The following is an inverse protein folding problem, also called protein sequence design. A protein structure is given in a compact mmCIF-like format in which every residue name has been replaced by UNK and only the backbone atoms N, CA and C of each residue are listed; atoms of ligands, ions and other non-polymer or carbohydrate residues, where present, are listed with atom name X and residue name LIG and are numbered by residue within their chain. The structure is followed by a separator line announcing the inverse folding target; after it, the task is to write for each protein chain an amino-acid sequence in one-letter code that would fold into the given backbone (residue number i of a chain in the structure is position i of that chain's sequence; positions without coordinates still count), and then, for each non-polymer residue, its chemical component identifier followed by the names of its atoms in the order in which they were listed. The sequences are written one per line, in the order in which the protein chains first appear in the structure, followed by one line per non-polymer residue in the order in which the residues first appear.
data_IF_435437635078
#
_entry.id   IF_435437635078
#
_cell.length_a   1.000
_cell.length_b   1.000
_cell.length_c   1.000
_cell.angle_alpha   90.00
_cell.angle_beta   90.00
_cell.angle_gamma   90.00
#
_symmetry.space_group_name_H-M   'P 1'
#
loop_
_entity.id
_entity.type
_entity.pdbx_description
1 polymer ?
#
# COMPACT_ATOMS: atom_id res chain seq x y z
N UNK A 1 46.02 8.96 -22.90
CA UNK A 1 46.07 8.40 -21.72
C UNK A 1 44.89 8.47 -21.26
N UNK A 2 43.54 8.12 -20.68
CA UNK A 2 42.01 7.83 -20.13
C UNK A 2 42.22 7.30 -19.11
N UNK A 3 41.95 7.41 -17.85
CA UNK A 3 41.73 6.67 -16.87
C UNK A 3 40.77 5.58 -16.62
N UNK A 4 41.08 4.57 -16.15
CA UNK A 4 40.11 3.37 -15.93
C UNK A 4 39.15 3.64 -15.17
N UNK A 5 37.96 3.82 -15.43
CA UNK A 5 36.72 3.72 -14.10
C UNK A 5 36.85 1.95 -13.90
N UNK A 6 36.49 2.33 -12.79
CA UNK A 6 36.60 0.94 -11.43
C UNK A 6 35.45 0.10 -11.91
N UNK A 7 35.26 -0.93 -12.31
CA UNK A 7 34.09 -1.98 -12.23
C UNK A 7 33.57 -2.07 -10.86
N UNK A 8 32.06 -1.41 -10.85
CA UNK A 8 31.54 -1.78 -9.59
C UNK A 8 30.88 -3.08 -9.42
N UNK A 9 31.62 -3.62 -7.86
CA UNK A 9 31.29 -4.94 -7.35
C UNK A 9 29.88 -5.41 -6.96
N UNK A 10 29.51 -5.32 -7.91
CA UNK A 10 27.99 -6.26 -7.60
C UNK A 10 27.72 -7.66 -7.16
N UNK A 11 28.91 -8.19 -7.10
CA UNK A 11 29.18 -9.68 -5.80
C UNK A 11 28.82 -9.37 -4.70
N UNK A 12 29.53 -7.97 -3.96
CA UNK A 12 29.63 -7.97 -2.53
C UNK A 12 27.87 -7.30 -1.61
N UNK A 13 27.43 -6.12 -2.60
CA UNK A 13 26.10 -6.05 -2.03
C UNK A 13 24.91 -6.93 -2.08
N UNK A 14 25.33 -7.90 -3.04
CA UNK A 14 23.78 -9.28 -2.90
C UNK A 14 24.33 -10.47 -2.06
N UNK A 15 24.98 -10.61 -1.27
CA UNK A 15 25.51 -11.10 -0.48
C UNK A 15 25.24 -10.40 0.99
N UNK A 16 25.08 -9.22 0.81
CA UNK A 16 24.46 -8.29 2.07
C UNK A 16 23.32 -8.52 2.47
N UNK A 17 22.31 -8.65 1.49
CA UNK A 17 20.56 -9.20 1.34
C UNK A 17 20.32 -10.54 2.13
N UNK A 18 21.15 -10.98 1.72
CA UNK A 18 20.97 -12.30 2.71
C UNK A 18 21.51 -13.01 3.83
N UNK A 19 22.07 -11.76 4.42
CA UNK A 19 22.59 -12.00 5.70
C UNK A 19 21.21 -10.83 6.59
N UNK A 20 20.66 -9.92 5.86
CA UNK A 20 19.40 -9.18 6.97
C UNK A 20 18.40 -9.82 7.35
N UNK A 21 17.76 -10.79 6.07
CA UNK A 21 16.69 -11.94 6.27
C UNK A 21 16.87 -13.19 7.35
N UNK A 22 15.65 -13.20 8.68
CA UNK A 22 15.67 -13.72 9.43
C UNK A 22 15.43 -14.79 8.42
N UNK A 23 15.98 -15.66 8.57
CA UNK A 23 15.81 -17.59 8.04
C UNK A 23 14.78 -18.17 9.00
N UNK A 24 13.53 -17.41 8.20
CA UNK A 24 12.43 -18.25 8.67
C UNK A 24 12.08 -19.43 8.19
N UNK A 25 11.99 -20.56 9.40
CA UNK A 25 11.74 -21.54 8.97
C UNK A 25 10.08 -21.53 7.98
N UNK A 26 9.83 -22.00 6.65
CA UNK A 26 8.38 -21.88 6.29
C UNK A 26 7.44 -22.85 6.80
N UNK A 27 8.01 -24.36 7.84
CA UNK A 27 7.06 -25.07 8.23
C UNK A 27 6.41 -24.73 9.51
N UNK A 28 7.36 -23.91 10.54
CA UNK A 28 7.17 -23.07 11.79
C UNK A 28 6.13 -22.12 11.41
N UNK A 29 6.83 -21.00 10.41
CA UNK A 29 5.84 -19.86 9.94
C UNK A 29 4.17 -20.67 9.84
N UNK A 30 4.21 -21.34 8.86
CA UNK A 30 2.72 -22.07 8.49
C UNK A 30 2.03 -22.53 10.28
N UNK A 31 2.81 -23.19 10.91
CA UNK A 31 2.36 -23.78 12.20
C UNK A 31 1.57 -23.22 12.97
N UNK A 32 2.25 -21.54 13.34
CA UNK A 32 2.22 -20.71 13.86
C UNK A 32 0.95 -19.77 13.41
N UNK A 33 0.78 -19.72 11.73
CA UNK A 33 -0.52 -19.06 10.78
C UNK A 33 -1.70 -20.48 11.89
N UNK A 34 -1.66 -21.25 11.43
CA UNK A 34 -2.69 -22.52 11.71
C UNK A 34 -2.95 -22.40 13.08
N UNK A 35 -2.37 -22.05 13.99
CA UNK A 35 -2.27 -22.26 15.07
C UNK A 35 -3.07 -21.31 15.66
N UNK A 36 -2.92 -20.11 15.30
CA UNK A 36 -3.65 -18.63 15.73
C UNK A 36 -4.83 -18.50 14.66
N UNK A 37 -5.11 -19.35 13.88
CA UNK A 37 -6.58 -19.58 13.08
C UNK A 37 -7.67 -20.69 13.92
N UNK A 38 -6.77 -21.55 14.10
CA UNK A 38 -7.49 -22.72 14.42
C UNK A 38 -8.13 -22.72 15.90
N UNK A 39 -7.13 -22.25 16.78
CA UNK A 39 -7.19 -21.65 18.65
C UNK A 39 -7.28 -20.53 18.83
N UNK A 40 -7.28 -19.43 17.82
CA UNK A 40 -7.98 -18.03 18.44
C UNK A 40 -6.85 -17.37 19.44
N UNK A 41 -5.50 -17.86 19.14
CA UNK A 41 -4.52 -17.52 19.51
C UNK A 41 -4.00 -15.76 19.35
N UNK A 42 -5.04 -14.84 19.69
CA UNK A 42 -4.88 -13.42 19.41
C UNK A 42 -3.61 -12.64 19.70
N UNK A 43 -2.91 -13.32 20.94
CA UNK A 43 -2.16 -12.49 21.85
C UNK A 43 -0.87 -12.59 20.68
N UNK A 44 -0.66 -13.26 19.08
CA UNK A 44 0.59 -13.49 18.72
C UNK A 44 0.51 -12.43 17.93
N UNK A 45 -0.12 -11.85 17.80
CA UNK A 45 -0.73 -10.68 16.37
C UNK A 45 -1.56 -9.57 16.26
N UNK A 46 -2.06 -8.82 15.57
CA UNK A 46 -2.59 -7.92 15.24
C UNK A 46 -4.20 -8.79 14.91
N UNK A 47 -5.59 -8.39 15.73
CA UNK A 47 -6.72 -8.62 15.32
C UNK A 47 -7.02 -8.21 13.74
N UNK A 48 -6.41 -7.53 13.32
CA UNK A 48 -6.48 -7.53 11.31
C UNK A 48 -5.54 -8.25 10.92
N UNK A 49 -4.53 -8.80 11.46
CA UNK A 49 -3.89 -9.77 10.88
C UNK A 49 -4.39 -11.00 11.12
N UNK A 50 -4.90 -11.33 12.39
CA UNK A 50 -5.37 -12.85 12.44
C UNK A 50 -6.50 -12.65 11.95
N UNK A 51 -7.39 -11.74 11.39
CA UNK A 51 -8.53 -11.70 11.05
C UNK A 51 -7.99 -11.95 9.56
N UNK A 52 -7.32 -11.28 8.65
CA UNK A 52 -6.81 -11.79 7.43
C UNK A 52 -6.20 -13.33 7.14
N UNK A 53 -5.30 -13.71 7.95
CA UNK A 53 -5.45 -15.18 7.83
C UNK A 53 -6.30 -16.11 8.58
N UNK A 54 -7.28 -15.93 8.47
CA UNK A 54 -9.01 -16.78 9.22
C UNK A 54 -9.41 -16.90 6.96
N UNK A 55 -9.29 -15.39 7.07
CA UNK A 55 -9.90 -15.20 5.63
C UNK A 55 -9.08 -15.62 4.57
N UNK A 56 -7.25 -15.78 4.67
CA UNK A 56 -7.55 -16.52 3.80
C UNK A 56 -7.20 -17.87 4.19
N UNK A 57 -7.05 -18.64 4.88
CA UNK A 57 -7.57 -20.24 4.90
C UNK A 57 -9.11 -20.44 4.47
N UNK A 58 -9.73 -19.42 5.32
CA UNK A 58 -11.52 -20.57 5.40
C UNK A 58 -11.92 -19.79 3.95
N UNK A 59 -11.98 -18.51 3.48
CA UNK A 59 -12.65 -18.21 2.65
C UNK A 59 -11.75 -18.44 1.16
N UNK A 60 -10.73 -17.87 1.13
CA UNK A 60 -9.99 -18.32 -0.17
C UNK A 60 -9.19 -19.53 0.15
N UNK A 61 -8.76 -20.64 0.44
CA UNK A 61 -8.72 -21.82 0.38
C UNK A 61 -6.95 -21.71 0.39
N UNK A 62 -6.47 -20.79 0.99
CA UNK A 62 -4.62 -20.61 1.00
C UNK A 62 -4.32 -21.60 2.05
N UNK A 63 -2.99 -22.13 1.20
CA UNK A 63 -2.28 -22.93 2.43
C UNK A 63 -1.03 -22.20 2.61
N UNK A 64 -0.77 -21.84 4.22
CA UNK A 64 0.94 -21.16 4.45
C UNK A 64 1.84 -22.10 3.61
N UNK A 65 2.24 -22.85 3.55
CA UNK A 65 3.10 -24.02 3.07
C UNK A 65 3.15 -23.78 1.82
N UNK A 66 2.24 -23.13 1.14
CA UNK A 66 2.36 -23.17 -0.42
C UNK A 66 3.64 -21.53 -0.91
N UNK A 67 3.90 -21.95 -1.74
CA UNK A 67 4.57 -20.66 -2.42
C UNK A 67 3.81 -20.06 -3.53
N UNK A 68 3.26 -19.02 -3.46
CA UNK A 68 2.51 -18.41 -5.16
C UNK A 68 3.34 -17.18 -5.58
N UNK A 69 3.18 -16.57 -6.51
CA UNK A 69 3.30 -15.17 -7.65
C UNK A 69 2.03 -14.90 -7.45
N UNK A 70 1.57 -13.82 -6.99
CA UNK A 70 0.89 -13.02 -7.49
C UNK A 70 0.46 -13.21 -9.14
N UNK A 71 -0.68 -13.38 -9.87
CA UNK A 71 -0.64 -13.35 -11.63
C UNK A 71 -0.30 -11.69 -11.66
N UNK A 72 -0.16 -11.35 -13.01
CA UNK A 72 -0.03 -10.55 -13.23
C UNK A 72 -0.94 -10.11 -14.83
N UNK A 73 -1.99 -9.21 -14.70
CA UNK A 73 -2.46 -8.59 -15.64
C UNK A 73 -1.77 -8.73 -16.77
N UNK A 74 -2.52 -9.21 -18.22
CA UNK A 74 -1.84 -9.29 -19.31
C UNK A 74 -2.12 -7.92 -20.29
N UNK A 75 -1.51 -7.72 -20.97
CA UNK A 75 -1.61 -6.29 -22.22
C UNK A 75 -2.66 -5.75 -22.37
N UNK A 76 -4.18 -6.04 -22.22
CA UNK A 76 -5.23 -5.76 -22.46
C UNK A 76 -6.30 -5.22 -22.01
N UNK A 77 -6.06 -5.78 -20.36
CA UNK A 77 -6.61 -5.71 -19.16
C UNK A 77 -5.99 -4.35 -18.74
N UNK A 78 -4.51 -3.98 -18.19
CA UNK A 78 -4.14 -3.07 -17.92
C UNK A 78 -3.82 -1.25 -18.78
N UNK A 79 -4.29 -1.71 -19.89
CA UNK A 79 -4.43 0.03 -20.58
C UNK A 79 -5.36 0.64 -19.67
N UNK A 80 -6.97 -0.82 -19.98
CA UNK A 80 -8.14 -0.59 -19.59
C UNK A 80 -8.35 0.33 -18.40
N UNK A 81 -7.48 -0.78 -17.40
CA UNK A 81 -7.65 -0.09 -15.90
C UNK A 81 -7.17 1.05 -15.57
N UNK A 82 -5.97 1.34 -16.17
CA UNK A 82 -5.41 2.57 -15.76
C UNK A 82 -5.58 3.78 -16.68
N UNK A 83 -6.78 3.63 -17.56
CA UNK A 83 -7.65 4.54 -18.00
C UNK A 83 -8.76 5.05 -16.90
N UNK A 84 -9.45 4.08 -16.69
CA UNK A 84 -10.24 4.11 -15.58
C UNK A 84 -9.94 4.62 -13.99
N UNK A 85 -8.74 4.78 -14.04
CA UNK A 85 -7.83 5.38 -12.95
C UNK A 85 -6.94 6.43 -13.08
N UNK A 86 -7.34 6.85 -14.18
CA UNK A 86 -6.60 8.12 -14.51
C UNK A 86 -5.76 9.13 -13.63
N UNK A 87 -7.47 9.38 -13.12
CA UNK A 87 -7.46 10.65 -12.28
C UNK A 87 -6.88 10.71 -10.64
N UNK A 88 -6.66 9.39 -9.84
CA UNK A 88 -6.30 9.09 -8.78
C UNK A 88 -4.85 8.75 -9.34
N UNK A 89 -4.40 8.25 -10.62
CA UNK A 89 -2.99 7.82 -10.73
C UNK A 89 -2.27 9.31 -11.12
N UNK A 90 -3.22 9.76 -11.49
CA UNK A 90 -2.44 11.77 -11.69
C UNK A 90 -2.16 12.63 -10.22
N UNK A 91 -3.11 12.43 -9.70
CA UNK A 91 -3.51 12.90 -8.39
C UNK A 91 -2.39 12.49 -7.76
N UNK A 92 -2.02 10.78 -7.36
CA UNK A 92 -1.42 10.30 -6.75
C UNK A 92 0.29 10.61 -7.02
N UNK A 93 0.66 10.39 -8.20
CA UNK A 93 1.93 10.53 -8.67
C UNK A 93 3.14 10.92 -7.84
N UNK A 94 2.75 12.50 -8.10
CA UNK A 94 3.23 13.85 -7.56
C UNK A 94 3.51 13.18 -5.74
N UNK A 95 2.88 12.83 -4.77
CA UNK A 95 2.37 12.76 -3.67
C UNK A 95 3.64 11.51 -3.20
N UNK A 96 3.38 10.30 -4.29
CA UNK A 96 4.09 8.97 -3.62
C UNK A 96 5.55 9.66 -4.22
N UNK A 97 6.01 10.20 -5.22
CA UNK A 97 7.39 10.75 -5.52
C UNK A 97 7.83 11.59 -4.39
N UNK A 98 7.55 12.53 -3.74
CA UNK A 98 7.55 13.21 -2.62
C UNK A 98 7.86 12.58 -1.61
N UNK A 99 6.73 11.73 -1.22
CA UNK A 99 6.50 10.44 -0.17
C UNK A 99 8.15 9.62 -0.05
N UNK A 100 8.21 9.40 -1.29
CA UNK A 100 9.66 8.41 -1.36
C UNK A 100 10.70 9.34 -0.91
N UNK A 101 10.94 10.42 -1.72
CA UNK A 101 12.40 11.28 -1.48
C UNK A 101 12.23 11.61 0.24
N UNK A 102 11.02 11.86 0.94
CA UNK A 102 11.02 12.12 2.21
C UNK A 102 11.31 10.68 3.16
N UNK A 103 11.39 9.69 2.48
CA UNK A 103 11.40 8.70 3.64
C UNK A 103 13.18 8.02 3.17
N UNK A 104 13.90 8.53 2.45
CA UNK A 104 15.02 8.40 2.14
C UNK A 104 15.53 7.02 2.32
N UNK A 105 14.35 6.03 2.11
CA UNK A 105 15.02 4.23 2.25
C UNK A 105 14.89 3.67 0.86
N UNK A 106 16.40 4.01 0.05
CA UNK A 106 16.09 2.81 -0.70
C UNK A 106 15.94 1.79 -0.84
N UNK A 107 15.52 1.08 0.30
CA UNK A 107 15.09 -0.04 0.31
C UNK A 107 13.51 -0.66 0.41
N UNK A 108 13.13 0.79 -0.11
CA UNK A 108 11.52 0.76 0.22
C UNK A 108 10.96 0.85 -1.64
N UNK A 109 9.58 0.92 -1.47
CA UNK A 109 9.07 1.04 -2.40
C UNK A 109 7.78 1.98 -2.45
N UNK A 110 7.06 2.92 -3.01
CA UNK A 110 5.95 3.67 -2.52
C UNK A 110 4.59 3.26 -3.90
N UNK A 111 3.73 2.04 -3.26
CA UNK A 111 2.93 1.47 -4.55
C UNK A 111 1.50 1.96 -4.18
N UNK A 112 0.79 2.02 -5.63
CA UNK A 112 -0.60 2.40 -5.92
C UNK A 112 -1.24 1.62 -5.90
N UNK A 113 -2.57 0.63 -5.23
CA UNK A 113 -3.05 -0.38 -6.21
C UNK A 113 -4.83 0.38 -5.94
N UNK A 114 -5.30 -0.51 -7.00
CA UNK A 114 -6.90 -0.46 -7.03
C UNK A 114 -7.22 -1.16 -5.68
N UNK A 115 -9.04 -1.12 -5.93
CA UNK A 115 -9.68 -2.04 -4.78
C UNK A 115 -9.71 -3.09 -5.29
N UNK A 116 -9.25 -3.74 -6.56
CA UNK A 116 -9.09 -5.31 -6.92
C UNK A 116 -7.74 -5.85 -5.56
N UNK A 117 -6.38 -4.97 -5.61
CA UNK A 117 -5.19 -4.92 -5.54
C UNK A 117 -4.30 -5.22 -6.41
N UNK A 118 -4.71 -4.34 -7.71
CA UNK A 118 -3.79 -3.98 -8.55
C UNK A 118 -2.79 -3.06 -8.70
N UNK A 119 -1.49 -3.58 -8.80
CA UNK A 119 -0.67 -2.28 -8.49
C UNK A 119 -0.74 -1.07 -9.96
N UNK A 120 -1.02 -0.39 -9.92
CA UNK A 120 -1.19 0.76 -10.93
C UNK A 120 0.24 1.65 -11.36
N UNK A 121 0.76 1.69 -9.91
CA UNK A 121 1.60 2.89 -10.00
C UNK A 121 2.56 2.56 -8.80
N UNK A 122 4.07 2.30 -9.23
CA UNK A 122 5.01 2.19 -7.99
C UNK A 122 5.98 3.47 -8.25
N UNK A 123 6.84 3.65 -7.11
CA UNK A 123 7.97 4.65 -6.56
C UNK A 123 9.04 3.85 -6.06
N UNK A 124 9.82 3.59 -6.68
CA UNK A 124 11.38 2.76 -5.51
C UNK A 124 11.93 3.22 -6.61
N UNK A 125 13.45 2.54 -5.83
CA UNK A 125 15.09 2.18 -6.20
C UNK A 125 14.97 1.43 -7.53
N UNK A 126 15.97 1.49 -8.36
CA UNK A 126 16.47 0.22 -9.04
C UNK A 126 16.54 -1.18 -8.28
N UNK A 127 17.10 -0.85 -7.10
CA UNK A 127 17.93 -2.14 -6.49
C UNK A 127 16.96 -2.81 -5.90
N UNK A 128 15.18 -1.71 -5.33
CA UNK A 128 14.03 -2.38 -4.87
C UNK A 128 13.58 -3.58 -5.49
N UNK A 129 13.74 -2.74 -6.31
CA UNK A 129 12.72 -3.32 -7.79
C UNK A 129 13.42 -4.93 -8.28
N UNK A 130 14.88 -4.77 -8.61
CA UNK A 130 15.42 -6.30 -8.91
C UNK A 130 15.40 -7.34 -7.38
N UNK A 131 15.07 -6.83 -6.02
CA UNK A 131 14.36 -8.26 -5.31
C UNK A 131 13.24 -8.08 -5.33
N UNK A 132 12.53 -6.94 -5.24
CA UNK A 132 11.32 -7.30 -5.17
C UNK A 132 10.08 -7.96 -6.45
N UNK A 133 10.92 -8.20 -7.76
CA UNK A 133 10.08 -8.88 -8.91
C UNK A 133 10.21 -10.24 -8.60
N UNK A 134 11.34 -10.67 -8.22
CA UNK A 134 11.07 -12.53 -8.10
C UNK A 134 9.65 -12.78 -6.92
N UNK A 135 9.37 -12.01 -5.79
CA UNK A 135 8.43 -11.68 -5.13
C UNK A 135 6.60 -11.43 -5.81
N UNK A 136 7.16 -10.98 -6.90
CA UNK A 136 6.00 -10.52 -7.43
C UNK A 136 5.26 -8.81 -7.57
N UNK A 137 6.57 -8.35 -6.83
CA UNK A 137 5.82 -7.03 -6.60
C UNK A 137 6.34 -5.97 -8.16
N UNK A 138 5.02 -5.99 -8.91
CA UNK A 138 5.43 -5.07 -10.04
C UNK A 138 3.98 -4.57 -10.80
N UNK A 139 4.29 -3.51 -11.39
CA UNK A 139 3.29 -2.95 -11.90
C UNK A 139 1.98 -3.90 -12.99
N UNK A 140 0.57 -4.25 -11.89
CA UNK A 140 -0.29 -5.22 -12.90
C UNK A 140 0.24 -6.05 -12.51
N UNK A 141 0.80 -6.85 -10.85
CA UNK A 141 0.32 -7.95 -10.35
C UNK A 141 -1.05 -7.47 -9.35
N UNK A 142 -1.14 -8.61 -8.76
CA UNK A 142 -2.59 -8.70 -7.84
C UNK A 142 -2.06 -8.78 -6.64
N UNK A 143 -2.19 -7.88 -5.94
CA UNK A 143 -1.91 -8.40 -4.54
C UNK A 143 -2.67 -8.40 -3.53
N UNK A 144 -4.40 -8.60 -4.09
CA UNK A 144 -5.36 -9.20 -2.88
C UNK A 144 -4.82 -10.16 -1.98
N UNK A 145 -6.12 -10.17 -0.75
CA UNK A 145 -5.43 -11.32 -0.04
C UNK A 145 -5.76 -12.76 -0.95
N UNK A 146 -6.56 -12.68 -1.40
CA UNK A 146 -7.11 -13.93 -2.45
C UNK A 146 -5.86 -14.88 -3.14
N UNK A 147 -4.99 -13.72 -4.02
CA UNK A 147 -3.91 -13.89 -4.66
C UNK A 147 -2.24 -14.14 -4.36
N UNK A 148 -1.91 -13.10 -2.73
CA UNK A 148 -0.93 -12.81 -2.02
C UNK A 148 -1.43 -13.16 -0.61
N UNK A 149 -2.46 -13.73 -0.16
CA UNK A 149 -2.40 -13.87 0.69
C UNK A 149 -2.10 -12.30 1.93
N UNK A 150 -2.19 -12.93 3.40
CA UNK A 150 -2.27 -11.54 3.76
C UNK A 150 -0.98 -10.72 3.39
N UNK A 151 -0.92 -9.59 3.24
CA UNK A 151 -0.29 -8.54 3.10
C UNK A 151 -0.54 -6.76 3.11
N UNK A 152 0.18 -5.32 2.90
CA UNK A 152 -0.57 -4.72 3.33
C UNK A 152 -1.43 -4.10 2.40
N UNK A 153 -1.14 -4.26 1.30
CA UNK A 153 -2.65 -3.34 -0.01
C UNK A 153 -3.82 -4.34 0.11
N UNK A 154 -3.79 -5.49 0.19
CA UNK A 154 -4.78 -6.52 -0.14
C UNK A 154 -5.64 -7.06 1.30
N UNK A 155 -4.97 -6.66 3.01
CA UNK A 155 -5.51 -6.86 3.62
C UNK A 155 -5.86 -5.42 4.03
N UNK A 156 -5.36 -4.09 3.65
CA UNK A 156 -6.05 -2.56 3.67
C UNK A 156 -7.56 -2.96 2.50
N UNK A 157 -7.07 -3.40 2.00
CA UNK A 157 -8.63 -3.54 0.61
C UNK A 157 -9.88 -4.15 1.45
N UNK A 158 -9.41 -5.28 2.33
CA UNK A 158 -10.36 -6.42 2.56
C UNK A 158 -10.70 -5.33 4.26
N UNK A 159 -9.67 -4.97 4.90
CA UNK A 159 -10.09 -3.96 6.42
C UNK A 159 -11.38 -2.45 6.09
N UNK A 160 -10.76 -1.89 4.84
CA UNK A 160 -11.05 -0.66 4.30
C UNK A 160 -10.45 0.42 5.69
N UNK A 161 -9.43 -0.11 6.24
CA UNK A 161 -8.61 0.93 7.43
C UNK A 161 -7.45 0.69 6.50
N UNK A 162 -6.46 1.85 7.80
CA UNK A 162 -5.02 1.34 7.93
C UNK A 162 -4.75 -0.13 8.38
N UNK A 163 -3.49 -0.70 7.79
CA UNK A 163 -2.88 -1.68 8.50
C UNK A 163 -1.65 -1.78 8.39
N UNK A 164 -1.06 -2.78 9.24
CA UNK A 164 0.77 -2.75 8.83
C UNK A 164 0.84 -4.09 8.93
N UNK A 165 1.45 -4.94 7.98
CA UNK A 165 1.84 -6.31 8.04
C UNK A 165 3.11 -6.53 7.81
N UNK A 166 4.29 -6.97 9.21
CA UNK A 166 5.08 -6.29 9.16
C UNK A 166 5.69 -8.45 9.14
N UNK A 167 6.89 -8.69 8.33
CA UNK A 167 7.44 -9.63 8.13
C UNK A 167 6.23 -10.48 8.49
N UNK A 168 6.71 -11.59 9.59
CA UNK A 168 6.00 -12.60 10.13
C UNK A 168 4.29 -12.99 9.93
N UNK A 169 4.30 -11.48 9.72
CA UNK A 169 2.43 -11.48 9.87
C UNK A 169 2.20 -11.59 8.34
N UNK A 170 2.74 -11.32 7.29
CA UNK A 170 2.80 -12.09 5.72
C UNK A 170 2.04 -13.38 6.17
N UNK A 171 1.16 -13.92 4.97
CA UNK A 171 0.62 -15.13 5.21
C UNK A 171 1.49 -16.22 4.48
N UNK A 172 2.41 -15.90 3.46
CA UNK A 172 3.18 -16.69 2.64
C UNK A 172 4.61 -16.16 3.13
N UNK A 173 5.31 -17.54 3.31
CA UNK A 173 6.72 -17.31 4.23
C UNK A 173 7.58 -16.35 3.32
N UNK A 174 7.58 -16.73 1.73
CA UNK A 174 8.33 -16.01 0.91
C UNK A 174 8.03 -14.51 1.04
N UNK A 175 7.03 -14.03 1.81
CA UNK A 175 6.92 -12.61 2.09
C UNK A 175 7.83 -11.61 3.11
N UNK A 176 7.74 -12.83 4.19
CA UNK A 176 8.38 -12.29 5.34
C UNK A 176 9.45 -11.72 5.67
N UNK A 177 10.47 -11.66 4.26
CA UNK A 177 11.30 -10.09 4.46
C UNK A 177 10.76 -8.86 4.28
N UNK A 178 9.71 -8.32 4.06
CA UNK A 178 8.74 -7.23 3.56
C UNK A 178 8.00 -7.09 5.14
N UNK A 179 8.37 -5.34 5.44
CA UNK A 179 7.06 -5.09 5.80
C UNK A 179 6.17 -4.17 5.40
N UNK A 180 4.98 -3.79 5.33
CA UNK A 180 3.99 -3.18 4.28
C UNK A 180 3.42 -2.63 5.49
N UNK A 181 2.94 -1.43 5.07
CA UNK A 181 2.28 -0.07 5.46
C UNK A 181 1.63 0.45 4.61
N UNK A 182 0.12 0.27 4.80
CA UNK A 182 -1.03 0.77 3.85
C UNK A 182 -2.10 1.23 4.09
N UNK A 183 -2.87 2.46 3.61
CA UNK A 183 -3.63 3.27 4.08
C UNK A 183 -4.92 3.32 2.76
N UNK A 184 -6.33 3.28 3.09
CA UNK A 184 -6.93 3.59 2.38
C UNK A 184 -6.80 4.83 1.57
N UNK A 185 -7.31 5.43 0.19
CA UNK A 185 -7.76 6.39 -0.77
C UNK A 185 -8.93 6.44 -0.76
N UNK A 186 -9.60 7.42 -0.34
CA UNK A 186 -11.36 7.50 -0.75
C UNK A 186 -11.61 8.37 -1.85
N UNK A 187 -12.67 8.65 -2.46
CA UNK A 187 -13.08 9.40 -3.62
C UNK A 187 -14.06 10.22 -3.28
N UNK A 188 -14.33 11.47 -3.28
CA UNK A 188 -15.43 12.39 -2.99
C UNK A 188 -16.28 12.40 -2.44
N UNK A 189 -17.10 11.06 -2.94
CA UNK A 189 -18.33 10.32 -2.45
C UNK A 189 -17.64 9.58 -1.02
N UNK A 190 -16.72 9.48 -0.65
CA UNK A 190 -16.10 8.57 0.71
C UNK A 190 -16.03 7.56 0.44
N UNK A 191 -16.29 6.86 -1.03
CA UNK A 191 -16.09 5.65 -1.37
C UNK A 191 -14.63 4.77 -1.45
N UNK A 192 -14.12 3.93 -1.09
CA UNK A 192 -12.77 3.35 -1.18
C UNK A 192 -12.18 3.36 -2.61
N UNK A 193 -11.42 3.55 -3.26
CA UNK A 193 -11.04 3.68 -4.83
C UNK A 193 -9.56 3.19 -5.27
N UNK A 194 -8.39 3.39 -3.67
CA UNK A 194 -7.14 2.90 -4.17
C UNK A 194 -6.76 2.27 -3.02
N UNK A 195 -5.57 2.13 -2.90
CA UNK A 195 -4.70 1.85 -1.52
C UNK A 195 -3.62 2.64 -1.64
N UNK A 196 -2.97 3.23 -0.91
CA UNK A 196 -1.72 3.78 -0.78
C UNK A 196 -1.01 2.89 -0.13
N UNK A 197 0.43 2.03 -0.41
CA UNK A 197 1.26 1.13 0.72
C UNK A 197 3.07 1.77 0.41
N UNK A 198 3.19 1.13 1.35
CA UNK A 198 4.65 1.51 1.62
C UNK A 198 5.30 -0.12 2.14
N UNK A 199 5.90 -0.77 0.83
CA UNK A 199 6.45 -1.82 1.42
C UNK A 199 8.62 -1.75 1.02
N UNK A 200 8.22 -2.19 2.18
CA UNK A 200 10.34 -1.93 2.70
C UNK A 200 10.42 -3.45 3.26
N UNK A 201 11.80 -3.65 2.66
CA UNK A 201 12.91 -4.65 3.06
C UNK A 201 13.17 -4.25 4.79
N UNK A 202 13.52 -3.25 5.50
CA UNK A 202 13.32 -3.25 6.73
C UNK A 202 12.20 -3.68 8.01
N UNK A 203 13.29 -3.78 9.12
CA UNK A 203 12.87 -4.92 9.91
C UNK A 203 12.14 -3.97 10.61
N UNK A 204 12.53 -2.65 10.67
CA UNK A 204 11.51 -1.15 11.75
C UNK A 204 10.65 -0.95 11.47
N UNK A 205 9.57 -1.29 12.40
CA UNK A 205 8.00 -0.72 12.74
C UNK A 205 8.23 0.84 12.44
N UNK A 206 7.90 1.27 11.25
CA UNK A 206 7.70 2.72 11.08
C UNK A 206 6.39 3.23 11.82
N UNK A 207 6.02 3.21 12.50
CA UNK A 207 4.34 3.72 13.17
C UNK A 207 4.69 5.03 12.84
N UNK A 208 5.55 6.37 12.22
CA UNK A 208 5.62 7.08 11.59
C UNK A 208 5.28 7.08 10.39
N UNK A 209 5.30 6.04 9.90
CA UNK A 209 4.94 5.90 8.04
C UNK A 209 3.58 5.85 8.60
N UNK A 210 2.79 5.38 8.80
CA UNK A 210 1.05 5.39 9.13
C UNK A 210 0.93 6.53 8.87
N UNK A 211 1.02 7.85 9.62
CA UNK A 211 0.84 8.68 9.80
C UNK A 211 1.39 9.93 8.51
N UNK A 212 2.13 9.36 7.53
CA UNK A 212 3.16 10.21 6.78
C UNK A 212 1.77 9.54 5.41
N UNK A 213 1.90 8.49 5.55
CA UNK A 213 1.06 7.75 4.77
C UNK A 213 -0.56 8.32 4.20
N UNK A 214 -0.63 8.49 5.87
CA UNK A 214 -2.43 9.20 5.86
C UNK A 214 -2.55 10.55 5.37
N UNK A 215 -1.79 11.18 5.87
CA UNK A 215 -1.39 12.40 5.55
C UNK A 215 -1.30 12.61 3.97
N UNK A 216 -0.67 11.85 3.29
CA UNK A 216 -0.22 11.82 1.60
C UNK A 216 -1.73 11.30 1.07
N UNK A 217 -2.45 10.22 1.61
CA UNK A 217 -3.22 9.96 0.91
C UNK A 217 -4.72 11.18 1.12
N UNK A 218 -4.73 11.79 2.26
CA UNK A 218 -5.89 12.63 1.80
C UNK A 218 -5.38 14.02 0.93
N UNK A 219 -3.81 13.93 0.49
CA UNK A 219 -3.33 15.11 -0.16
C UNK A 219 -4.09 14.61 -1.71
N UNK A 220 -3.62 13.25 -1.76
CA UNK A 220 -3.93 12.60 -3.12
C UNK A 220 -6.03 12.87 -3.06
N UNK A 221 -6.44 12.75 -2.14
CA UNK A 221 -8.13 12.81 -2.19
C UNK A 221 -8.77 14.18 -2.17
N UNK A 222 -7.95 15.33 -1.85
CA UNK A 222 -7.95 17.10 -1.66
C UNK A 222 -7.72 17.08 -3.43
N UNK A 223 -6.93 16.65 -4.12
CA UNK A 223 -6.47 17.19 -5.47
C UNK A 223 -7.60 16.09 -6.62
N UNK A 224 -7.78 14.58 -5.98
CA UNK A 224 -9.06 14.42 -6.97
C UNK A 224 -10.04 14.83 -6.69
N UNK A 225 -11.02 15.78 -5.90
CA UNK A 225 -11.39 16.71 -5.41
C UNK A 225 -11.61 17.76 -6.17
N UNK A 226 -10.84 18.40 -6.46
CA UNK A 226 -10.20 19.81 -7.04
C UNK A 226 -10.49 19.01 -8.74
N UNK A 227 -9.76 18.18 -8.93
CA UNK A 227 -9.55 17.43 -10.19
C UNK A 227 -10.97 17.14 -10.73
N UNK A 228 -11.68 16.71 -10.02
CA UNK A 228 -13.71 16.18 -10.45
C UNK A 228 -14.35 17.36 -10.40
N UNK A 229 -14.20 18.47 -9.94
CA UNK A 229 -14.59 19.66 -9.45
C UNK A 229 -14.37 20.90 -9.89
N UNK A 230 -13.90 21.41 -11.12
CA UNK A 230 -12.75 21.91 -11.59
C UNK A 230 -13.72 23.44 -11.35
N UNK A 231 -14.50 23.51 -11.47
CA UNK A 231 -15.38 24.86 -11.71
C UNK A 231 -16.20 24.77 -10.22
N UNK A 232 -15.91 24.17 -9.70
CA UNK A 232 -17.25 24.45 -8.01
C UNK A 232 -15.85 25.39 -7.71
N UNK A 233 -17.44 26.55 -6.40
CA UNK A 233 -16.42 27.26 -5.56
C UNK A 233 -16.70 25.68 -4.06
N UNK A 234 -15.65 25.52 -3.56
CA UNK A 234 -15.68 24.75 -2.47
C UNK A 234 -16.42 25.44 -1.06
N UNK A 235 -16.87 24.91 -0.74
CA UNK A 235 -17.07 25.56 1.16
C UNK A 235 -15.69 25.14 1.77
N UNK A 236 -14.87 25.63 2.63
CA UNK A 236 -13.79 25.39 3.38
C UNK A 236 -14.15 25.79 4.66
N UNK A 237 -14.34 24.97 5.73
CA UNK A 237 -14.06 25.40 7.07
C UNK A 237 -13.86 24.37 7.61
N UNK A 238 -13.78 24.83 9.20
CA UNK A 238 -13.13 24.37 10.73
C UNK A 238 -13.60 25.27 12.09
N UNK A 239 -13.66 24.17 12.76
CA UNK A 239 -14.24 25.09 14.32
C UNK A 239 -12.84 25.93 14.71
N UNK A 240 -11.81 25.82 14.34
CA UNK A 240 -10.76 26.91 14.53
C UNK A 240 -10.40 27.50 13.02
N UNK A 241 -10.55 28.68 12.99
CA UNK A 241 -9.63 29.55 11.65
C UNK A 241 -8.39 29.33 11.28
N UNK A 242 -7.81 29.12 12.02
CA UNK A 242 -6.29 29.29 11.89
C UNK A 242 -6.16 27.35 10.70
N UNK A 243 -7.08 26.62 10.96
CA UNK A 243 -6.99 25.11 10.11
C UNK A 243 -7.93 25.28 9.28
N UNK A 244 -8.24 26.17 8.72
CA UNK A 244 -8.90 26.75 7.35
C UNK A 244 -7.97 26.76 5.99
N UNK A 245 -7.92 26.27 5.00
CA UNK A 245 -7.04 25.68 3.88
C UNK A 245 -5.79 25.04 4.19
N UNK A 246 -5.73 24.07 5.62
CA UNK A 246 -5.01 22.89 5.84
C UNK A 246 -5.48 21.96 5.73
N UNK A 247 -4.51 20.93 5.68
CA UNK A 247 -4.92 19.57 5.67
C UNK A 247 -5.97 18.81 6.22
N UNK A 248 -5.84 19.82 7.60
CA UNK A 248 -7.34 19.26 8.69
C UNK A 248 -8.62 19.96 8.17
N UNK A 249 -8.80 20.56 7.06
CA UNK A 249 -10.49 21.69 7.00
C UNK A 249 -11.19 20.32 6.48
N UNK A 250 -12.21 21.34 6.36
CA UNK A 250 -13.77 20.15 6.14
C UNK A 250 -13.76 20.92 4.77
N UNK A 251 -14.23 20.26 3.86
CA UNK A 251 -14.20 20.55 2.26
C UNK A 251 -15.55 19.99 1.87
N UNK A 252 -16.34 20.85 1.51
CA UNK A 252 -17.25 20.55 0.78
C UNK A 252 -17.74 21.08 -0.59
N UNK A 253 -18.11 20.50 -1.47
CA UNK A 253 -18.73 20.85 -2.91
C UNK A 253 -20.37 20.50 -2.65
N UNK A 254 -21.14 21.74 -2.81
CA UNK A 254 -22.63 21.72 -3.18
C UNK A 254 -22.76 22.27 -4.50
N UNK A 255 -24.22 21.98 -5.12
CA UNK A 255 -24.56 22.51 -6.69
C UNK A 255 -25.37 24.01 -5.98
N UNK A 256 -26.16 24.30 -7.13
CA UNK A 256 -26.97 25.62 -6.89
C UNK A 256 -28.02 25.42 -6.32
N UNK A 257 -28.41 23.92 -6.30
CA UNK A 257 -29.74 23.99 -5.54
C UNK A 257 -29.03 23.92 -3.65
N UNK A 258 -27.69 23.58 -3.17
CA UNK A 258 -27.33 23.74 -1.68
C UNK A 258 -27.06 22.38 -1.34
N UNK A 259 -27.32 21.56 -2.29
CA UNK A 259 -27.27 19.52 -2.48
C UNK A 259 -25.31 19.40 -2.36
N UNK A 260 -24.93 18.77 -1.51
CA UNK A 260 -23.77 18.49 -1.29
C UNK A 260 -23.31 17.15 -2.41
N UNK A 261 -22.68 17.57 -2.93
CA UNK A 261 -22.12 16.71 -4.29
C UNK A 261 -20.92 15.90 -3.95
N UNK A 262 -19.61 16.80 -2.86
CA UNK A 262 -18.48 16.00 -2.84
C UNK A 262 -18.42 16.40 -1.05
N UNK A 263 -17.41 15.67 -0.35
CA UNK A 263 -16.82 16.12 1.46
C UNK A 263 -15.63 15.85 0.72
N UNK A 264 -14.66 16.42 1.80
CA UNK A 264 -13.46 15.60 2.04
C UNK A 264 -13.39 14.53 3.09
N UNK A 265 -12.16 13.88 3.63
CA UNK A 265 -12.56 13.01 5.09
C UNK A 265 -12.90 13.88 6.21
N UNK A 266 -12.36 15.02 6.06
CA UNK A 266 -12.21 15.87 7.28
C UNK A 266 -13.67 16.73 7.55
N UNK A 267 -14.52 17.01 6.23
CA UNK A 267 -15.83 17.00 6.53
C UNK A 267 -16.83 16.31 6.95
N UNK A 268 -16.23 14.84 7.19
CA UNK A 268 -17.10 13.86 7.42
C UNK A 268 -17.32 13.42 8.96
N UNK A 269 -15.97 13.74 9.44
CA UNK A 269 -16.02 13.34 11.11
C UNK A 269 -16.18 14.46 11.71
#
# INVERSE_FOLDING_TARGET
MRPDSPAADSGSQASKWRQAMPIIDPLEHAHRIIEVVQRGALSLTSDAVAQSWARCMNEHGLDPRQRRRPPVLGGDEMPGRRSRMADVIDCARYEMTTLYQQMGDPQSAVVLTDTQGVILHMVSSQEFERMAQPLGLEVGAVWSEKEAGTNGMGTCVAEAQPVVVQQTDHFLSQYTGLTCSAVPIYDPQGRMTAVLDVSSSSSQAQQHLLVLLGMTARMIENRLMDKRFPQSHPIHFHSRPEFVYTLHEGKLVVDDAGEVLAANRSALL
#
